data_IF_330774581962
#
_entry.id   IF_330774581962
#
_cell.length_a   1.000
_cell.length_b   1.000
_cell.length_c   1.000
_cell.angle_alpha   90.00
_cell.angle_beta   90.00
_cell.angle_gamma   90.00
#
_symmetry.space_group_name_H-M   'P 1'
#
loop_
_entity.id
_entity.type
_entity.pdbx_description
1 polymer ?
#
# COMPACT_ATOMS: atom_id res chain seq x y z
N UNK A 1 16.16 5.72 63.13
CA UNK A 1 16.63 4.51 62.22
C UNK A 1 15.86 3.69 61.85
N UNK A 2 15.10 3.40 60.57
CA UNK A 2 14.71 2.55 59.44
C UNK A 2 12.68 3.09 59.33
N UNK A 3 12.85 3.77 58.37
CA UNK A 3 11.93 3.84 57.77
C UNK A 3 12.21 4.47 56.32
N UNK A 4 13.27 4.89 56.03
CA UNK A 4 13.21 5.94 54.71
C UNK A 4 13.25 5.40 53.52
N UNK A 5 13.05 4.08 53.47
CA UNK A 5 13.02 3.03 52.19
C UNK A 5 11.60 2.86 51.21
N UNK A 6 10.83 3.49 51.62
CA UNK A 6 9.20 3.57 50.49
C UNK A 6 9.11 4.57 49.58
N UNK A 7 10.33 4.98 49.69
CA UNK A 7 10.58 6.88 48.93
C UNK A 7 11.01 6.27 47.29
N UNK A 8 11.75 5.27 47.21
CA UNK A 8 13.05 5.26 46.18
C UNK A 8 12.25 4.72 44.65
N UNK A 9 10.84 3.59 44.94
CA UNK A 9 10.39 3.63 44.00
C UNK A 9 9.62 4.13 43.18
N UNK A 10 9.41 5.16 42.71
CA UNK A 10 8.29 6.27 42.03
C UNK A 10 9.17 7.18 40.96
N UNK A 11 10.37 6.99 40.61
CA UNK A 11 11.20 7.53 39.47
C UNK A 11 11.69 7.75 37.94
N UNK A 12 11.10 6.18 38.27
CA UNK A 12 11.43 5.31 36.52
C UNK A 12 10.24 5.33 35.33
N UNK A 13 9.10 6.43 35.22
CA UNK A 13 8.09 6.72 34.40
C UNK A 13 8.93 8.53 33.80
N UNK A 14 10.08 8.16 33.32
CA UNK A 14 10.70 9.20 32.25
C UNK A 14 9.90 9.07 30.49
N UNK A 15 8.44 9.58 30.58
CA UNK A 15 7.69 9.71 29.52
C UNK A 15 9.07 10.46 28.27
N UNK A 16 9.78 9.45 27.73
CA UNK A 16 10.50 10.14 26.50
C UNK A 16 9.21 10.73 25.71
N UNK A 17 8.92 12.02 25.43
CA UNK A 17 7.86 12.56 24.91
C UNK A 17 9.23 12.81 23.28
N UNK A 18 8.82 11.22 22.21
CA UNK A 18 8.74 11.47 21.13
C UNK A 18 8.44 13.07 19.98
N UNK A 19 9.11 14.07 20.18
CA UNK A 19 8.42 15.11 19.36
C UNK A 19 8.29 14.27 17.74
N UNK A 20 7.26 13.41 17.20
CA UNK A 20 7.37 13.45 15.65
C UNK A 20 6.98 14.75 15.11
N UNK A 21 8.36 14.99 14.53
CA UNK A 21 8.46 15.65 13.36
C UNK A 21 7.82 15.81 12.36
N UNK A 22 6.45 16.42 11.87
CA UNK A 22 5.62 15.77 10.33
C UNK A 22 6.89 16.62 9.84
N UNK A 23 7.66 16.33 9.09
CA UNK A 23 8.32 16.56 7.70
C UNK A 23 7.01 16.89 6.97
N UNK A 24 6.22 18.23 6.62
CA UNK A 24 5.74 18.22 5.14
C UNK A 24 6.15 18.41 4.22
N UNK A 25 6.78 17.21 3.66
CA UNK A 25 7.08 16.87 2.48
C UNK A 25 6.02 17.54 1.36
N UNK A 26 6.09 18.18 0.81
CA UNK A 26 5.53 19.23 0.22
C UNK A 26 5.76 18.59 -1.47
N UNK A 27 5.10 17.55 -1.78
CA UNK A 27 5.54 16.92 -3.40
C UNK A 27 4.37 17.93 -4.44
N UNK A 28 4.93 18.87 -4.48
CA UNK A 28 4.66 19.61 -5.97
C UNK A 28 4.72 18.47 -6.79
N UNK A 29 3.83 17.69 -6.93
CA UNK A 29 4.03 17.06 -8.46
C UNK A 29 2.98 17.10 -9.31
N UNK A 30 2.77 18.14 -9.95
CA UNK A 30 2.01 18.31 -11.14
C UNK A 30 2.69 17.20 -12.03
N UNK A 31 2.32 15.87 -12.05
CA UNK A 31 2.64 14.71 -12.58
C UNK A 31 1.82 14.91 -14.17
N UNK A 32 2.04 15.43 -15.62
CA UNK A 32 2.11 14.85 -16.74
C UNK A 32 1.54 13.15 -16.87
N UNK A 33 -0.15 13.20 -16.68
CA UNK A 33 -0.52 12.00 -16.79
C UNK A 33 0.07 11.14 -18.15
N UNK A 34 1.36 11.01 -18.21
CA UNK A 34 1.94 9.53 -19.13
C UNK A 34 0.78 8.33 -19.11
N UNK A 35 -0.15 8.17 -20.41
CA UNK A 35 -1.14 7.12 -20.99
C UNK A 35 -0.29 5.84 -21.00
N UNK A 36 -0.46 4.58 -20.15
CA UNK A 36 -0.01 3.42 -20.11
C UNK A 36 1.50 3.48 -19.47
N UNK A 37 1.91 4.47 -18.51
CA UNK A 37 2.75 4.20 -18.04
C UNK A 37 3.32 3.01 -17.39
N UNK A 38 2.94 2.22 -17.08
CA UNK A 38 3.26 0.99 -15.97
C UNK A 38 2.61 -0.26 -16.85
N UNK A 39 3.41 -1.08 -16.77
CA UNK A 39 3.33 -2.64 -16.86
C UNK A 39 3.28 -3.73 -15.36
N UNK A 40 2.23 -4.45 -15.81
CA UNK A 40 2.22 -5.42 -14.58
C UNK A 40 1.83 -6.13 -15.08
N UNK A 41 1.25 -7.45 -14.13
CA UNK A 41 1.21 -9.11 -14.19
C UNK A 41 -0.06 -8.77 -13.51
N UNK A 42 -0.96 -9.61 -13.93
CA UNK A 42 -2.49 -9.93 -13.29
C UNK A 42 -2.05 -11.03 -12.07
N UNK A 43 -1.66 -11.38 -10.79
CA UNK A 43 -1.76 -12.44 -10.47
C UNK A 43 -3.13 -12.53 -9.09
N UNK A 44 -3.39 -14.00 -9.09
CA UNK A 44 -4.39 -14.33 -7.88
C UNK A 44 -4.03 -14.99 -7.24
N UNK A 45 -2.44 -14.98 -6.44
CA UNK A 45 -2.25 -15.88 -5.58
C UNK A 45 -2.56 -15.27 -4.02
N UNK A 46 -3.54 -14.01 -4.19
CA UNK A 46 -4.33 -14.10 -2.63
C UNK A 46 -5.63 -14.23 -2.65
N UNK A 47 -6.31 -14.83 -4.10
CA UNK A 47 -7.63 -15.08 -3.89
C UNK A 47 -7.89 -15.95 -2.82
N UNK A 48 -7.15 -17.15 -2.50
CA UNK A 48 -7.01 -18.27 -1.67
C UNK A 48 -7.26 -17.60 0.12
N UNK A 49 -6.61 -16.81 -0.06
CA UNK A 49 -7.00 -15.51 1.42
C UNK A 49 -8.29 -14.71 1.46
N UNK A 50 -9.16 -14.81 -0.09
CA UNK A 50 -10.12 -13.92 0.16
C UNK A 50 -10.07 -12.35 -0.85
N UNK A 51 -8.39 -12.49 -1.33
CA UNK A 51 -8.54 -10.82 -2.30
C UNK A 51 -8.37 -11.42 -3.64
N UNK A 52 -8.99 -10.99 -3.87
CA UNK A 52 -9.74 -11.47 -5.62
C UNK A 52 -8.53 -11.41 -6.51
N UNK A 53 -8.10 -10.38 -6.73
CA UNK A 53 -7.00 -9.76 -7.89
C UNK A 53 -5.95 -8.85 -7.51
N UNK A 54 -4.92 -9.33 -7.93
CA UNK A 54 -4.00 -7.98 -7.70
C UNK A 54 -2.64 -7.77 -9.26
N UNK A 55 -2.77 -6.64 -9.26
CA UNK A 55 -1.52 -6.45 -10.14
C UNK A 55 -0.10 -6.21 -9.39
N UNK A 56 0.84 -6.82 -9.99
CA UNK A 56 2.46 -6.59 -9.70
C UNK A 56 2.92 -6.25 -10.63
N UNK A 57 2.97 -4.74 -10.06
CA UNK A 57 3.58 -3.63 -11.70
C UNK A 57 5.42 -4.76 -11.88
N UNK A 58 5.87 -4.38 -12.36
CA UNK A 58 7.21 -4.42 -12.47
C UNK A 58 7.89 -3.22 -12.96
N UNK A 59 8.83 -3.24 -12.38
CA UNK A 59 10.06 -1.99 -12.04
C UNK A 59 11.07 -2.44 -11.34
N UNK A 60 11.62 -1.04 -11.24
CA UNK A 60 13.04 -0.98 -10.19
C UNK A 60 12.64 -1.74 -8.93
N UNK A 61 10.87 -1.41 -8.18
CA UNK A 61 10.34 -2.14 -6.71
C UNK A 61 9.27 -2.79 -7.13
N UNK A 62 9.11 -3.78 -6.84
CA UNK A 62 8.18 -4.72 -7.09
C UNK A 62 6.97 -4.74 -6.42
N UNK A 63 5.54 -3.26 -6.73
CA UNK A 63 4.63 -2.70 -6.02
C UNK A 63 3.35 -3.73 -6.37
N UNK A 64 2.35 -4.40 -5.16
CA UNK A 64 1.75 -4.74 -4.93
C UNK A 64 0.42 -4.19 -5.69
N UNK A 65 -0.46 -3.75 -6.67
CA UNK A 65 -1.51 -2.97 -6.58
C UNK A 65 -2.61 -3.66 -6.09
N UNK A 66 -3.85 -3.31 -5.60
CA UNK A 66 -5.17 -4.04 -5.36
C UNK A 66 -6.40 -2.95 -5.76
N UNK A 67 -6.53 -3.46 -6.96
CA UNK A 67 -7.76 -3.34 -7.96
C UNK A 67 -9.23 -2.76 -7.23
N UNK A 68 -9.08 -1.83 -6.67
CA UNK A 68 -10.96 -1.34 -5.56
C UNK A 68 -12.23 -1.82 -6.54
N UNK A 69 -11.81 -1.24 -8.12
CA UNK A 69 -13.07 -1.95 -8.51
C UNK A 69 -13.13 -3.26 -9.38
N UNK A 70 -11.93 -4.01 -9.03
CA UNK A 70 -11.67 -5.44 -10.22
C UNK A 70 -11.05 -5.10 -11.32
N UNK A 71 -11.14 -5.92 -11.99
CA UNK A 71 -10.49 -5.93 -13.50
C UNK A 71 -11.70 -6.48 -14.53
N UNK A 72 -12.23 -6.22 -15.55
CA UNK A 72 -13.23 -7.24 -16.35
C UNK A 72 -12.54 -8.18 -16.78
N UNK A 73 -13.57 -9.24 -16.55
CA UNK A 73 -13.42 -10.97 -16.98
C UNK A 73 -11.99 -10.91 -18.28
N UNK A 74 -12.39 -10.30 -19.05
CA UNK A 74 -11.35 -10.23 -19.73
C UNK A 74 -9.71 -10.14 -19.62
N UNK A 75 -9.72 -9.53 -18.85
CA UNK A 75 -8.44 -8.59 -18.17
C UNK A 75 -8.16 -9.38 -16.96
N UNK A 76 -8.94 -10.28 -16.34
CA UNK A 76 -8.61 -10.53 -15.14
C UNK A 76 -8.21 -12.04 -14.96
N UNK A 77 -7.09 -12.76 -15.91
CA UNK A 77 -6.85 -13.71 -16.47
C UNK A 77 -5.12 -13.92 -15.45
N UNK A 78 -4.59 -14.80 -14.51
CA UNK A 78 -3.79 -15.13 -13.60
C UNK A 78 -2.55 -15.00 -14.63
N UNK A 79 -1.55 -14.38 -14.77
CA UNK A 79 -0.17 -14.11 -15.16
C UNK A 79 -0.15 -13.07 -16.61
N UNK A 80 -1.66 -12.38 -16.81
CA UNK A 80 -1.66 -11.87 -17.90
C UNK A 80 -0.80 -11.02 -17.88
N UNK A 81 -0.51 -10.23 -18.73
CA UNK A 81 0.34 -8.97 -18.67
C UNK A 81 -0.43 -7.67 -19.59
N UNK A 82 -0.55 -6.52 -18.40
CA UNK A 82 -1.14 -5.41 -18.70
C UNK A 82 -0.41 -4.30 -18.78
N UNK A 83 -0.73 -3.61 -19.76
CA UNK A 83 -0.22 -1.66 -19.52
C UNK A 83 -1.35 -1.05 -19.13
N UNK A 84 -0.94 -0.14 -18.07
CA UNK A 84 -2.10 0.62 -17.33
C UNK A 84 -1.57 2.22 -16.56
N UNK A 85 -2.44 2.58 -16.47
CA UNK A 85 -2.21 3.81 -15.35
C UNK A 85 -2.92 3.53 -14.43
N UNK A 86 -2.46 3.92 -12.92
CA UNK A 86 -2.95 4.09 -11.81
C UNK A 86 -3.20 4.89 -10.66
N UNK A 87 -4.26 5.21 -9.87
CA UNK A 87 -3.83 6.40 -8.60
C UNK A 87 -4.25 5.18 -7.59
N UNK A 88 -3.53 5.79 -6.43
CA UNK A 88 -3.01 4.96 -4.95
C UNK A 88 -4.44 5.78 -4.68
N UNK A 89 -5.16 4.96 -4.14
CA UNK A 89 -6.03 5.60 -3.15
C UNK A 89 -5.97 5.08 -1.65
N UNK A 90 -6.26 6.79 -0.91
CA UNK A 90 -6.02 6.69 0.69
C UNK A 90 -7.07 5.94 1.29
N UNK A 91 -7.36 5.00 1.18
CA UNK A 91 -8.68 4.34 1.78
C UNK A 91 -7.99 2.99 3.18
N UNK A 92 -8.74 2.59 3.81
CA UNK A 92 -8.21 0.96 4.46
C UNK A 92 -7.88 -0.26 3.24
N UNK A 93 -7.04 -1.15 3.67
CA UNK A 93 -6.90 -2.08 2.65
C UNK A 93 -8.12 -2.72 2.85
N UNK A 94 -8.54 -3.23 1.32
CA UNK A 94 -10.27 -4.53 1.44
C UNK A 94 -9.30 -5.18 2.13
N UNK A 95 -10.98 -5.94 2.90
CA UNK A 95 -11.09 -7.44 3.76
C UNK A 95 -10.22 -8.34 2.71
N UNK A 96 -9.24 -9.19 3.14
CA UNK A 96 -8.75 -10.24 3.02
C UNK A 96 -7.20 -10.07 2.26
N UNK A 97 -7.13 -8.81 2.00
CA UNK A 97 -5.76 -8.30 1.14
C UNK A 97 -4.84 -8.04 2.62
N UNK A 98 -3.70 -8.57 2.85
CA UNK A 98 -2.97 -8.59 3.77
C UNK A 98 -1.63 -7.48 3.47
N UNK A 99 -1.18 -7.46 2.44
CA UNK A 99 -0.49 -6.60 1.37
C UNK A 99 -0.53 -6.26 0.25
N UNK A 100 -0.39 -4.94 -0.34
CA UNK A 100 -0.42 -4.03 -1.32
C UNK A 100 -1.17 -2.77 -1.22
N UNK A 101 -1.73 -1.90 -2.47
CA UNK A 101 -1.68 -0.30 -2.84
C UNK A 101 -3.03 -0.44 -3.15
N UNK A 102 -4.06 0.10 -2.17
CA UNK A 102 -5.74 0.08 -2.99
C UNK A 102 -4.90 0.90 -4.01
N UNK A 103 -5.75 1.08 -5.30
CA UNK A 103 -5.83 1.45 -6.24
C UNK A 103 -6.62 1.47 -7.60
N UNK A 104 -6.88 2.38 -8.74
CA UNK A 104 -7.87 2.82 -9.06
C UNK A 104 -6.95 2.41 -10.59
N UNK A 105 -7.08 1.58 -11.71
CA UNK A 105 -6.56 1.43 -12.90
C UNK A 105 -7.19 2.39 -13.81
N UNK A 106 -6.47 2.83 -14.61
CA UNK A 106 -7.23 3.35 -16.22
C UNK A 106 -5.76 3.68 -17.20
N UNK A 107 -6.84 3.23 -18.36
CA UNK A 107 -6.15 3.05 -19.62
C UNK A 107 -6.03 1.61 -19.66
N UNK A 108 -6.41 0.94 -19.25
CA UNK A 108 -5.92 -0.57 -19.10
C UNK A 108 -5.81 -1.46 -20.18
N UNK A 109 -5.12 -1.81 -20.61
CA UNK A 109 -4.84 -2.40 -22.14
C UNK A 109 -4.17 -3.92 -21.73
N UNK A 110 -4.09 -4.93 -22.81
CA UNK A 110 -3.41 -5.93 -23.26
C UNK A 110 -2.27 -5.77 -23.93
N UNK A 111 -1.12 -6.43 -23.09
CA UNK A 111 0.32 -6.23 -23.85
C UNK A 111 -0.02 -7.32 -25.09
#
# INVERSE_FOLDING_TARGET
MKLIFVVLALSLFSFSSCKCHKEKLKSDQTSEVVKGAYEGTVSHMYRASGCNTVILVSGTEKVVLIPVEGLPESLDVDGKVLTFDYVSLRMPQPEACSKGIPARLENVSEK
#
